data_IF_837481257079
#
_entry.id   IF_837481257079
#
_cell.length_a   1.000
_cell.length_b   1.000
_cell.length_c   1.000
_cell.angle_alpha   90.00
_cell.angle_beta   90.00
_cell.angle_gamma   90.00
#
_symmetry.space_group_name_H-M   'P 1'
#
loop_
_entity.id
_entity.type
_entity.pdbx_description
1 polymer ?
#
# COMPACT_ATOMS: atom_id res chain seq x y z
N UNK A 1 -12.05 -7.05 -6.76
CA UNK A 1 -10.69 -6.32 -6.62
C UNK A 1 -9.93 -7.85 -5.71
N UNK A 2 -8.49 -8.00 -6.02
CA UNK A 2 -8.31 -9.18 -4.82
C UNK A 2 -6.28 -9.12 -4.26
N UNK A 3 -6.13 -8.10 -4.58
CA UNK A 3 -4.83 -7.57 -4.71
C UNK A 3 -4.93 -5.71 -4.08
N UNK A 4 -4.18 -5.64 -2.82
CA UNK A 4 -4.52 -4.40 -2.19
C UNK A 4 -2.68 -3.86 -2.05
N UNK A 5 -2.49 -2.34 -2.59
CA UNK A 5 -1.22 -2.21 -2.40
C UNK A 5 -1.15 -0.20 -1.60
N UNK A 6 -0.81 -0.50 -0.70
CA UNK A 6 -0.74 1.17 0.22
C UNK A 6 -0.11 1.41 0.78
N UNK A 7 0.70 3.03 0.23
CA UNK A 7 1.82 3.66 1.22
C UNK A 7 1.24 4.36 1.94
N UNK A 8 1.60 4.89 3.15
CA UNK A 8 0.75 6.17 4.46
C UNK A 8 2.60 6.60 4.69
N UNK A 9 1.76 8.07 3.80
CA UNK A 9 3.16 8.88 4.21
C UNK A 9 2.51 10.36 5.10
N UNK A 10 3.76 10.33 5.82
CA UNK A 10 4.13 11.67 7.14
C UNK A 10 2.97 12.69 6.16
N UNK A 11 2.93 13.94 7.21
CA UNK A 11 2.86 15.27 6.19
C UNK A 11 3.68 15.85 5.29
N UNK A 12 3.22 16.25 4.12
CA UNK A 12 3.89 16.53 3.02
C UNK A 12 3.43 17.94 2.90
N UNK A 13 4.75 19.13 2.48
CA UNK A 13 4.13 20.34 1.91
C UNK A 13 3.62 20.07 0.63
N UNK A 14 2.67 21.10 0.08
CA UNK A 14 1.99 20.71 -1.37
C UNK A 14 2.80 20.57 -2.38
N UNK A 15 4.17 21.03 -2.63
CA UNK A 15 4.76 20.80 -3.60
C UNK A 15 5.36 19.44 -3.87
N UNK A 16 5.89 19.13 -2.65
CA UNK A 16 6.43 17.62 -2.32
C UNK A 16 5.03 16.27 -2.31
N UNK A 17 3.96 17.13 -1.74
CA UNK A 17 2.58 15.90 -2.26
C UNK A 17 2.73 15.76 -4.12
N UNK A 18 2.54 16.96 -4.50
CA UNK A 18 2.36 17.11 -6.21
C UNK A 18 2.92 16.22 -6.68
N UNK A 19 4.43 16.09 -6.75
CA UNK A 19 5.45 15.56 -7.50
C UNK A 19 5.18 13.73 -6.79
N UNK A 20 5.25 13.32 -5.58
CA UNK A 20 4.87 12.28 -5.24
C UNK A 20 3.49 12.12 -5.82
N UNK A 21 1.85 12.58 -6.01
CA UNK A 21 1.51 12.04 -6.77
C UNK A 21 1.44 11.37 -8.04
N UNK A 22 1.82 12.16 -8.96
CA UNK A 22 2.33 12.14 -10.24
C UNK A 22 3.54 10.80 -9.98
N UNK A 23 4.25 10.73 -9.21
CA UNK A 23 4.94 10.10 -9.74
C UNK A 23 4.40 8.36 -9.28
N UNK A 24 3.50 8.09 -7.98
CA UNK A 24 3.04 7.25 -7.71
C UNK A 24 1.55 6.35 -9.04
N UNK A 25 1.48 7.85 -9.64
CA UNK A 25 0.33 7.43 -10.66
C UNK A 25 1.16 6.95 -12.05
N UNK A 26 1.93 7.83 -12.46
CA UNK A 26 2.83 7.31 -13.15
C UNK A 26 3.44 6.00 -13.47
N UNK A 27 4.29 5.56 -12.33
CA UNK A 27 4.44 4.15 -11.77
C UNK A 27 3.52 3.12 -12.21
N UNK A 28 2.42 3.68 -11.11
CA UNK A 28 1.47 2.47 -11.70
C UNK A 28 1.02 2.09 -13.03
N UNK A 29 0.99 3.47 -13.89
CA UNK A 29 0.44 3.16 -15.15
C UNK A 29 1.44 2.45 -16.10
N UNK A 30 2.77 2.62 -15.96
CA UNK A 30 3.85 2.06 -16.47
C UNK A 30 4.14 0.89 -16.19
N UNK A 31 3.61 0.27 -14.54
CA UNK A 31 3.84 -0.98 -14.03
C UNK A 31 2.80 -1.74 -14.02
N UNK A 32 1.72 -1.96 -12.71
CA UNK A 32 0.62 -2.87 -12.76
C UNK A 32 -0.51 -2.32 -13.49
N UNK A 33 -0.73 -1.57 -14.16
CA UNK A 33 -1.59 -1.21 -15.14
C UNK A 33 -0.87 -1.26 -16.50
N UNK A 34 -0.30 -1.50 -17.04
CA UNK A 34 0.67 -1.10 -17.88
C UNK A 34 -0.38 -1.74 -19.68
N UNK A 35 -0.73 -2.91 -19.28
CA UNK A 35 -1.35 -3.64 -20.04
C UNK A 35 -3.09 -2.93 -20.18
N UNK A 36 -3.15 -2.46 -19.36
CA UNK A 36 -4.87 -1.77 -18.93
C UNK A 36 -4.93 -0.60 -19.88
N UNK A 37 -4.16 0.11 -19.46
CA UNK A 37 -3.87 1.13 -20.48
C UNK A 37 -3.63 1.31 -21.52
N UNK A 38 -2.93 0.54 -22.04
CA UNK A 38 -2.34 -0.02 -23.61
C UNK A 38 -3.91 -0.06 -24.25
N UNK A 39 -4.54 -1.75 -23.45
CA UNK A 39 -5.33 -2.03 -24.37
C UNK A 39 -7.15 -0.72 -24.32
N UNK A 40 -7.06 0.45 -23.59
CA UNK A 40 -7.96 1.46 -23.15
C UNK A 40 -7.56 2.06 -24.93
N UNK A 41 -5.68 2.54 -24.75
CA UNK A 41 -5.48 3.70 -25.88
C UNK A 41 -5.32 2.91 -27.26
N UNK A 42 -5.47 1.35 -27.39
CA UNK A 42 -6.33 0.81 -28.81
C UNK A 42 -7.48 0.59 -28.91
N UNK A 43 -8.45 1.49 -27.90
CA UNK A 43 -9.56 1.24 -27.98
C UNK A 43 -9.61 -0.55 -28.05
N UNK A 44 -8.69 -1.49 -27.75
CA UNK A 44 -8.83 -3.11 -27.61
C UNK A 44 -9.54 -3.24 -26.52
N UNK A 45 -10.71 -4.16 -26.53
CA UNK A 45 -11.67 -5.03 -25.52
C UNK A 45 -12.22 -4.30 -24.28
N UNK A 46 -13.01 -3.22 -24.36
CA UNK A 46 -14.00 -2.50 -23.79
C UNK A 46 -13.80 -2.73 -22.44
N UNK A 47 -12.08 -2.07 -21.97
CA UNK A 47 -11.37 -1.46 -21.08
C UNK A 47 -11.78 -0.31 -21.33
N UNK A 48 -12.11 0.52 -20.06
CA UNK A 48 -12.55 1.81 -19.73
C UNK A 48 -11.75 2.49 -18.78
N UNK A 49 -11.55 3.65 -18.26
CA UNK A 49 -11.17 4.62 -17.63
C UNK A 49 -12.01 5.90 -17.16
N UNK A 50 -11.85 5.68 -15.87
CA UNK A 50 -12.70 7.11 -15.36
C UNK A 50 -12.00 7.49 -14.11
N UNK A 51 -11.51 8.85 -14.53
CA UNK A 51 -10.92 9.64 -13.51
C UNK A 51 -11.55 10.52 -12.47
N UNK A 52 -11.45 11.17 -10.99
CA UNK A 52 -12.25 11.70 -10.93
C UNK A 52 -11.24 12.43 -9.64
N UNK A 53 -11.31 13.31 -9.60
CA UNK A 53 -10.04 14.89 -8.69
C UNK A 53 -11.00 15.48 -7.91
N UNK A 54 -10.43 15.60 -6.78
CA UNK A 54 -11.26 16.91 -5.27
C UNK A 54 -10.34 17.12 -5.29
N UNK A 55 -10.23 19.05 -5.40
CA UNK A 55 -9.63 19.85 -4.84
C UNK A 55 -9.55 20.42 -3.42
N UNK A 56 -8.66 20.39 -2.68
CA UNK A 56 -8.65 21.17 -1.49
C UNK A 56 -9.39 22.75 -0.96
N UNK A 57 -10.02 22.39 0.07
CA UNK A 57 -10.79 23.45 0.29
C UNK A 57 -12.19 23.84 -0.57
N UNK A 58 -12.66 23.00 -1.85
CA UNK A 58 -13.10 23.48 -3.16
C UNK A 58 -14.47 22.08 -3.47
N UNK A 59 -15.70 22.56 -3.54
CA UNK A 59 -16.57 21.88 -4.30
C UNK A 59 -16.19 21.39 -5.38
N UNK A 60 -15.24 21.75 -5.94
CA UNK A 60 -14.52 21.40 -7.12
C UNK A 60 -14.45 19.82 -7.53
N UNK A 61 -14.88 19.16 -8.54
CA UNK A 61 -14.62 18.09 -8.96
C UNK A 61 -14.45 17.79 -10.33
N UNK A 62 -13.36 17.10 -10.77
CA UNK A 62 -12.77 16.97 -12.25
C UNK A 62 -12.92 15.48 -12.64
N UNK A 63 -13.88 15.56 -13.45
CA UNK A 63 -13.82 13.95 -14.34
C UNK A 63 -13.62 13.78 -15.52
N UNK A 64 -12.47 12.90 -15.80
CA UNK A 64 -12.18 12.86 -17.12
C UNK A 64 -12.55 11.38 -17.63
N UNK A 65 -13.17 11.13 -18.36
CA UNK A 65 -12.85 9.93 -19.00
C UNK A 65 -11.66 9.31 -20.35
N UNK A 66 -11.72 8.07 -20.17
CA UNK A 66 -10.14 8.00 -21.53
C UNK A 66 -8.75 8.57 -20.82
N UNK A 67 -8.21 8.10 -20.09
CA UNK A 67 -6.93 8.67 -19.37
C UNK A 67 -5.84 8.40 -20.51
N UNK A 68 -5.86 7.91 -21.75
CA UNK A 68 -5.29 7.72 -22.82
C UNK A 68 -5.07 9.21 -23.24
N UNK A 69 -5.83 9.61 -23.16
CA UNK A 69 -6.38 11.23 -23.65
C UNK A 69 -6.44 12.14 -23.28
N UNK A 70 -6.16 12.19 -21.52
CA UNK A 70 -6.16 12.93 -20.60
C UNK A 70 -5.41 12.68 -19.63
N UNK A 71 -4.25 11.83 -20.23
CA UNK A 71 -2.65 11.99 -19.26
C UNK A 71 -2.15 13.22 -18.97
N UNK A 72 -2.20 14.10 -19.82
CA UNK A 72 -1.21 15.74 -19.38
C UNK A 72 -1.94 16.21 -19.02
N UNK A 73 -3.45 16.32 -18.90
CA UNK A 73 -4.27 16.85 -17.86
C UNK A 73 -4.21 16.73 -16.66
N UNK A 74 -4.41 14.90 -16.56
CA UNK A 74 -4.58 14.46 -15.13
C UNK A 74 -3.13 14.74 -14.34
N UNK A 75 -2.12 14.58 -14.70
CA UNK A 75 -0.65 15.38 -14.45
C UNK A 75 -0.61 16.66 -13.67
N UNK A 76 -1.25 17.81 -14.60
CA UNK A 76 -1.26 18.75 -14.21
C UNK A 76 -2.76 19.08 -12.99
N UNK A 77 -3.59 18.01 -13.11
CA UNK A 77 -4.10 18.32 -11.62
C UNK A 77 -3.49 17.61 -10.35
N UNK A 78 -2.64 16.60 -11.00
CA UNK A 78 -1.95 15.86 -9.45
C UNK A 78 -0.81 16.91 -9.00
N UNK A 79 -0.65 17.55 -9.96
CA UNK A 79 1.27 18.62 -9.69
C UNK A 79 -0.20 19.92 -8.80
N UNK A 80 -0.97 20.09 -8.63
CA UNK A 80 -1.85 21.10 -8.04
C UNK A 80 -2.46 20.22 -6.55
N UNK A 81 -1.97 19.13 -6.47
CA UNK A 81 -1.75 18.23 -5.29
C UNK A 81 -3.51 18.30 -4.65
N UNK A 82 -4.37 17.01 -5.15
CA UNK A 82 -5.56 17.32 -4.47
C UNK A 82 -5.54 16.65 -3.46
N UNK A 83 -6.69 16.86 -2.69
CA UNK A 83 -6.97 16.17 -1.51
C UNK A 83 -7.16 14.34 -1.98
N UNK A 84 -7.98 14.34 -2.99
CA UNK A 84 -8.21 13.19 -3.17
C UNK A 84 -8.65 12.84 -5.18
N UNK A 85 -7.94 11.62 -5.28
CA UNK A 85 -8.12 11.20 -6.81
C UNK A 85 -8.09 9.72 -6.78
N UNK A 86 -8.81 9.18 -7.54
CA UNK A 86 -9.04 8.09 -8.32
C UNK A 86 -8.79 7.77 -9.81
N UNK A 87 -8.00 6.99 -10.34
CA UNK A 87 -8.57 6.57 -11.55
C UNK A 87 -8.60 5.28 -11.30
N UNK A 88 -10.04 4.55 -12.04
CA UNK A 88 -10.26 3.47 -12.24
C UNK A 88 -10.21 2.77 -13.16
N UNK A 89 -10.02 1.63 -13.45
CA UNK A 89 -10.48 0.84 -14.75
C UNK A 89 -11.46 -0.12 -14.64
N UNK A 90 -12.57 -0.35 -16.08
CA UNK A 90 -13.01 -0.93 -15.67
C UNK A 90 -13.63 -1.91 -17.06
N UNK A 91 -13.91 -3.29 -17.03
CA UNK A 91 -14.37 -4.04 -18.24
C UNK A 91 -16.11 -4.24 -17.55
N UNK A 92 -16.47 -5.13 -18.17
CA UNK A 92 -17.73 -5.75 -17.02
C UNK A 92 -17.88 -5.79 -15.57
N UNK A 93 -16.44 -5.63 -15.15
CA UNK A 93 -16.56 -5.23 -13.79
C UNK A 93 -15.05 -4.05 -13.20
N UNK A 94 -14.97 -3.82 -12.52
CA UNK A 94 -13.88 -3.35 -11.82
C UNK A 94 -12.74 -4.21 -11.87
N UNK A 95 -11.40 -3.84 -13.18
CA UNK A 95 -10.53 -4.43 -13.28
C UNK A 95 -9.23 -4.10 -12.21
N UNK A 96 -9.45 -2.46 -11.67
CA UNK A 96 -7.95 -2.03 -10.95
C UNK A 96 -8.59 -0.22 -10.61
N UNK A 97 -7.90 0.06 -9.70
CA UNK A 97 -7.79 1.58 -9.43
C UNK A 97 -6.09 1.83 -8.86
N UNK A 98 -6.15 3.17 -9.13
CA UNK A 98 -5.03 4.06 -8.33
C UNK A 98 -5.70 5.04 -8.02
N UNK A 99 -5.12 5.54 -6.80
CA UNK A 99 -5.74 6.53 -5.28
C UNK A 99 -5.01 7.08 -4.97
N UNK A 100 -4.98 8.23 -4.40
CA UNK A 100 -4.58 9.19 -3.87
C UNK A 100 -5.54 9.56 -2.26
N UNK A 101 -5.45 9.71 -1.56
CA UNK A 101 -6.18 10.83 -0.60
C UNK A 101 -5.16 11.50 0.45
N UNK A 102 -5.62 12.80 0.92
CA UNK A 102 -5.57 13.20 2.13
C UNK A 102 -5.70 13.91 3.16
N UNK A 103 -5.50 13.61 4.33
CA UNK A 103 -6.29 13.61 5.25
C UNK A 103 -5.66 14.80 6.07
N UNK A 104 -6.37 16.60 5.73
CA UNK A 104 -5.82 17.48 6.14
C UNK A 104 -6.31 17.78 8.19
N UNK A 105 -7.98 17.12 8.35
CA UNK A 105 -7.88 16.95 9.95
C UNK A 105 -7.28 15.90 10.70
N UNK A 106 -6.98 14.91 10.00
CA UNK A 106 -5.87 13.90 10.89
C UNK A 106 -4.90 14.08 10.92
N UNK A 107 -4.21 15.24 10.75
CA UNK A 107 -2.68 15.63 10.52
C UNK A 107 -1.99 16.16 9.27
N UNK A 108 -2.14 15.66 8.89
CA UNK A 108 -1.97 15.87 7.25
C UNK A 108 -1.65 15.34 6.30
N UNK A 109 -1.88 13.25 6.82
CA UNK A 109 -1.50 12.23 6.28
C UNK A 109 -1.95 12.16 4.52
N UNK A 110 -0.66 11.24 3.72
CA UNK A 110 -1.38 11.48 2.29
C UNK A 110 -1.44 9.67 2.31
N UNK A 111 -2.33 9.43 2.00
CA UNK A 111 -2.40 7.62 1.28
C UNK A 111 -2.60 7.05 -0.29
N UNK A 112 -1.53 6.74 -0.32
CA UNK A 112 -1.39 6.18 -1.74
C UNK A 112 -1.57 4.49 -2.18
N UNK A 113 -2.65 4.53 -3.02
CA UNK A 113 -3.54 2.96 -2.87
C UNK A 113 -3.27 2.71 -4.43
N UNK A 114 -3.37 1.36 -4.90
CA UNK A 114 -3.47 0.43 -5.89
C UNK A 114 -4.16 -0.29 -5.64
N UNK A 115 -5.93 -0.58 -6.26
CA UNK A 115 -5.78 -1.52 -6.14
C UNK A 115 -5.85 -2.80 -7.48
N UNK A 116 -6.15 -4.00 -7.15
CA UNK A 116 -6.13 -4.82 -8.33
C UNK A 116 -6.50 -5.96 -8.56
N UNK A 117 -7.83 -6.49 -9.61
CA UNK A 117 -7.97 -7.65 -10.28
C UNK A 117 -7.11 -8.71 -11.02
N UNK A 118 -6.44 -9.18 -9.83
CA UNK A 118 -5.14 -10.34 -10.49
C UNK A 118 -5.45 -11.79 -11.06
N UNK A 119 -6.63 -12.16 -9.85
CA UNK A 119 -6.84 -13.31 -9.89
C UNK A 119 -5.80 -14.55 -9.78
N UNK A 120 -5.96 -15.72 -9.02
CA UNK A 120 -5.25 -16.64 -8.41
C UNK A 120 -3.86 -17.33 -8.65
N UNK A 121 -4.05 -17.70 -10.22
CA UNK A 121 -2.72 -17.90 -11.34
C UNK A 121 -1.68 -16.62 -11.18
N UNK A 122 -1.86 -15.30 -11.66
CA UNK A 122 -0.98 -14.28 -10.97
C UNK A 122 -0.53 -14.10 -9.83
N UNK A 123 -0.96 -14.68 -8.82
CA UNK A 123 -1.02 -14.77 -7.49
C UNK A 123 0.08 -15.83 -7.25
N UNK A 124 0.05 -16.56 -7.78
CA UNK A 124 0.97 -17.34 -7.49
C UNK A 124 2.52 -17.70 -8.63
N UNK A 125 1.95 -16.32 -9.73
CA UNK A 125 3.45 -16.21 -10.25
C UNK A 125 4.62 -15.31 -10.00
N UNK A 126 5.72 -15.91 -9.60
CA UNK A 126 7.10 -15.57 -9.17
C UNK A 126 6.92 -13.79 -9.91
N UNK A 127 7.69 -14.13 -11.01
CA UNK A 127 7.34 -12.73 -11.52
C UNK A 127 6.56 -11.72 -11.43
N UNK A 128 5.18 -12.45 -11.49
CA UNK A 128 4.24 -10.86 -11.24
C UNK A 128 4.23 -10.54 -9.97
N UNK A 129 4.81 -11.53 -9.04
CA UNK A 129 4.88 -10.99 -7.68
C UNK A 129 6.27 -10.05 -7.22
N UNK A 130 7.38 -10.60 -7.84
CA UNK A 130 8.12 -9.35 -7.88
C UNK A 130 7.85 -8.13 -8.67
N UNK A 131 7.31 -7.93 -9.41
CA UNK A 131 7.29 -6.88 -10.03
C UNK A 131 6.14 -6.19 -9.62
N UNK A 132 5.28 -6.16 -8.91
CA UNK A 132 4.48 -5.54 -8.24
C UNK A 132 5.58 -5.70 -6.41
N UNK A 133 6.03 -5.95 -5.98
CA UNK A 133 7.02 -5.84 -4.87
C UNK A 133 8.02 -4.51 -5.76
N UNK A 134 8.64 -4.27 -6.66
CA UNK A 134 9.61 -4.04 -7.25
C UNK A 134 8.96 -2.46 -7.36
N UNK A 135 7.91 -2.62 -8.06
CA UNK A 135 6.71 -1.43 -8.10
C UNK A 135 6.51 -0.27 -6.62
N UNK A 136 6.11 -1.07 -5.65
CA UNK A 136 6.21 -0.68 -3.96
C UNK A 136 7.68 0.13 -3.84
N UNK A 137 8.54 -1.01 -4.15
CA UNK A 137 9.97 -0.57 -3.52
C UNK A 137 10.50 0.84 -4.03
N UNK A 138 10.29 0.57 -5.35
CA UNK A 138 10.55 2.40 -6.20
C UNK A 138 9.87 3.14 -5.91
N UNK A 139 8.32 3.25 -5.79
CA UNK A 139 7.60 3.85 -5.62
C UNK A 139 7.58 4.58 -4.09
N UNK A 140 8.39 3.97 -3.04
CA UNK A 140 8.65 4.48 -1.57
C UNK A 140 10.09 4.27 -1.09
N UNK A 141 11.24 4.74 -2.59
CA UNK A 141 12.32 3.95 -1.90
C UNK A 141 13.27 5.79 -1.13
N UNK A 142 12.87 6.72 -2.16
CA UNK A 142 13.10 8.16 -2.00
C UNK A 142 12.14 8.55 -0.38
N UNK A 143 10.47 8.23 -0.11
CA UNK A 143 10.22 8.65 0.33
C UNK A 143 10.09 8.33 2.10
N UNK A 144 11.01 7.19 2.84
CA UNK A 144 10.66 6.70 4.54
C UNK A 144 9.46 6.70 4.87
N UNK A 145 7.84 5.94 3.97
CA UNK A 145 6.68 6.09 4.47
C UNK A 145 7.22 5.77 5.84
N UNK A 146 5.71 5.99 6.59
CA UNK A 146 5.06 5.65 7.94
C UNK A 146 4.92 3.78 8.10
N UNK A 147 4.59 3.42 6.98
CA UNK A 147 3.37 2.31 6.79
C UNK A 147 3.21 2.22 5.37
N UNK A 148 4.19 0.75 4.76
CA UNK A 148 3.19 0.56 3.66
C UNK A 148 2.75 -0.96 3.76
N UNK A 149 1.66 -1.43 2.71
CA UNK A 149 1.38 -2.64 2.52
C UNK A 149 1.69 -3.65 1.51
N UNK A 150 1.56 -5.12 0.96
CA UNK A 150 1.34 -5.17 0.24
C UNK A 150 0.08 -7.05 0.70
N UNK A 151 -0.87 -6.56 0.24
CA UNK A 151 -2.07 -7.55 0.76
C UNK A 151 -3.47 -8.18 -0.42
N UNK A 152 -3.73 -9.24 0.64
CA UNK A 152 -4.86 -9.92 -0.68
C UNK A 152 -5.97 -9.81 0.59
N UNK A 153 -7.10 -9.84 -0.92
CA UNK A 153 -8.61 -9.80 0.09
C UNK A 153 -8.75 -9.03 1.18
N UNK A 154 -7.73 -7.93 1.55
CA UNK A 154 -7.95 -6.92 2.45
C UNK A 154 -7.93 -5.55 1.76
N UNK A 155 -9.41 -4.84 1.71
CA UNK A 155 -9.39 -3.76 1.46
C UNK A 155 -9.65 -2.57 1.95
N UNK A 156 -9.67 -2.64 3.48
CA UNK A 156 -9.74 -1.90 4.54
C UNK A 156 -8.41 -0.43 4.59
N UNK A 157 -9.10 0.58 5.16
CA UNK A 157 -8.26 1.69 5.77
C UNK A 157 -7.26 1.22 6.63
N UNK A 158 -8.03 0.06 7.49
CA UNK A 158 -6.87 -0.41 8.41
C UNK A 158 -6.19 -1.54 8.34
N UNK A 159 -4.77 -1.80 8.96
CA UNK A 159 -4.64 -2.98 8.98
C UNK A 159 -5.07 -3.78 9.61
N UNK A 160 -4.69 -5.61 9.74
CA UNK A 160 -5.16 -6.22 10.24
C UNK A 160 -5.27 -6.49 11.65
N UNK A 161 -3.87 -5.41 11.72
CA UNK A 161 -3.58 -5.40 13.58
C UNK A 161 -4.48 -4.50 14.15
N UNK A 162 -4.23 -3.37 13.34
CA UNK A 162 -5.42 -2.30 13.68
C UNK A 162 -6.66 -2.42 13.94
N UNK A 163 -7.48 -3.13 12.71
CA UNK A 163 -8.84 -4.09 13.22
C UNK A 163 -8.43 -4.81 14.09
N UNK A 164 -8.12 -5.76 14.30
CA UNK A 164 -8.09 -6.49 15.89
C UNK A 164 -7.71 -6.10 16.85
N UNK A 165 -7.06 -5.28 17.01
CA UNK A 165 -6.79 -4.50 18.04
C UNK A 165 -7.59 -3.69 17.99
N UNK A 166 -9.00 -3.47 17.63
CA UNK A 166 -9.57 -2.16 17.57
C UNK A 166 -9.22 -0.69 17.92
N UNK A 167 -7.99 -0.50 17.03
CA UNK A 167 -7.45 0.75 17.21
C UNK A 167 -7.69 1.51 16.04
N UNK A 168 -8.20 2.84 16.78
CA UNK A 168 -8.56 4.25 15.75
C UNK A 168 -7.62 4.71 14.75
N UNK A 169 -7.86 5.27 13.70
CA UNK A 169 -6.87 5.62 13.10
C UNK A 169 -6.16 6.90 13.29
N UNK A 170 -7.02 7.81 13.89
CA UNK A 170 -6.73 9.17 14.63
C UNK A 170 -5.36 8.78 15.86
N UNK A 171 -5.65 7.55 16.40
CA UNK A 171 -4.16 7.20 17.18
C UNK A 171 -2.93 6.51 16.57
N UNK A 172 -3.53 5.64 15.52
CA UNK A 172 -2.30 4.79 15.32
C UNK A 172 -1.97 5.45 13.78
N UNK A 173 -1.98 5.96 13.37
CA UNK A 173 -1.01 7.38 12.37
C UNK A 173 -0.15 7.90 12.86
N UNK A 174 -0.04 8.71 14.05
CA UNK A 174 1.07 9.30 14.69
C UNK A 174 1.39 8.37 15.38
N UNK A 175 1.80 7.45 16.01
CA UNK A 175 2.16 6.17 16.58
C UNK A 175 2.96 5.52 15.88
N UNK A 176 2.52 5.78 14.55
CA UNK A 176 3.35 4.94 13.12
C UNK A 176 4.87 4.70 13.20
N UNK A 177 5.18 5.91 13.94
CA UNK A 177 6.88 5.40 13.98
C UNK A 177 7.06 5.02 14.95
N UNK A 178 6.60 5.19 16.58
CA UNK A 178 6.99 3.99 17.30
C UNK A 178 5.86 2.34 17.41
N UNK A 179 5.09 2.31 16.93
CA UNK A 179 4.44 1.23 16.41
C UNK A 179 3.88 1.21 15.02
N UNK A 180 4.82 0.03 14.75
CA UNK A 180 4.01 -0.58 13.42
C UNK A 180 2.82 -0.94 13.33
N UNK A 181 1.98 -0.17 12.42
CA UNK A 181 0.92 -0.42 12.32
C UNK A 181 0.10 -1.80 12.14
N UNK A 182 0.93 -2.63 11.40
CA UNK A 182 0.52 -4.02 11.33
C UNK A 182 1.33 -4.32 10.19
N UNK A 183 1.37 -6.14 9.94
CA UNK A 183 2.13 -6.34 8.94
C UNK A 183 1.20 -7.68 7.72
N UNK A 184 1.61 -7.30 6.47
CA UNK A 184 0.92 -8.20 5.73
C UNK A 184 2.37 -9.20 4.54
N UNK A 185 1.72 -9.43 3.69
CA UNK A 185 2.82 -10.43 2.27
C UNK A 185 3.72 -9.78 2.07
N UNK A 186 3.50 -8.31 2.18
CA UNK A 186 4.65 -7.35 1.70
C UNK A 186 4.38 -6.31 3.25
N UNK A 187 5.54 -5.97 3.49
CA UNK A 187 5.35 -4.84 5.01
C UNK A 187 6.64 -3.52 4.30
N UNK A 188 6.49 -2.32 4.48
CA UNK A 188 7.38 -1.48 4.29
C UNK A 188 7.21 -0.98 6.23
N UNK A 189 8.22 -0.93 6.89
CA UNK A 189 8.74 -0.79 7.84
C UNK A 189 9.64 0.85 8.24
N UNK A 190 8.91 1.81 8.57
CA UNK A 190 9.96 2.94 9.10
C UNK A 190 11.61 3.09 9.59
N UNK A 191 11.99 3.83 9.21
CA UNK A 191 13.22 3.48 9.36
C UNK A 191 13.45 3.36 11.43
N UNK A 192 13.14 4.52 12.04
CA UNK A 192 13.18 4.21 13.67
C UNK A 192 12.81 3.23 14.22
N UNK A 193 11.71 2.16 13.50
CA UNK A 193 11.35 0.62 13.91
C UNK A 193 12.59 -0.25 13.05
N UNK A 194 12.64 0.05 11.82
CA UNK A 194 13.66 -1.03 11.51
C UNK A 194 15.28 -0.63 11.95
N UNK A 195 15.57 0.23 12.90
CA UNK A 195 16.78 0.33 13.66
C UNK A 195 16.27 -0.38 14.65
N UNK A 196 15.06 -0.41 15.63
CA UNK A 196 14.86 -1.22 16.45
C UNK A 196 14.79 -2.79 16.63
N UNK A 197 14.75 -2.94 15.03
CA UNK A 197 14.83 -4.32 14.77
C UNK A 197 16.10 -4.93 14.63
N UNK A 198 17.50 -3.81 14.81
CA UNK A 198 18.28 -4.62 14.35
C UNK A 198 18.82 -3.99 12.94
N UNK A 199 17.88 -3.76 12.11
CA UNK A 199 18.30 -3.06 10.84
C UNK A 199 18.54 -4.29 9.95
N UNK A 200 18.30 -3.66 8.60
CA UNK A 200 18.05 -4.90 7.16
C UNK A 200 18.76 -5.92 7.31
N UNK A 201 20.09 -6.26 7.82
CA UNK A 201 21.01 -7.56 7.82
C UNK A 201 20.45 -8.18 8.55
N UNK A 202 20.13 -7.90 9.92
CA UNK A 202 19.39 -8.44 10.95
C UNK A 202 18.10 -9.11 10.46
N UNK A 203 17.09 -8.36 9.93
CA UNK A 203 16.24 -9.13 9.40
C UNK A 203 16.11 -9.78 8.74
N UNK A 204 17.24 -9.79 7.42
CA UNK A 204 17.18 -10.77 6.46
C UNK A 204 18.09 -12.15 6.60
N UNK A 205 19.26 -12.23 8.46
CA UNK A 205 19.12 -12.76 9.07
C UNK A 205 18.25 -13.97 9.41
N UNK A 206 17.26 -13.29 9.97
CA UNK A 206 16.34 -13.81 11.06
C UNK A 206 15.38 -14.94 10.49
N UNK A 207 15.91 -15.15 8.74
CA UNK A 207 14.91 -16.01 8.02
C UNK A 207 13.78 -15.81 8.19
N UNK A 208 12.62 -14.71 8.41
CA UNK A 208 11.27 -14.58 8.71
C UNK A 208 10.85 -14.28 7.01
N UNK A 209 11.74 -13.55 6.31
CA UNK A 209 11.67 -12.76 4.72
C UNK A 209 12.23 -13.46 3.80
N UNK A 210 11.43 -13.64 2.51
CA UNK A 210 11.82 -14.16 1.69
C UNK A 210 13.44 -12.88 0.68
N UNK A 211 12.79 -11.90 0.71
CA UNK A 211 13.25 -10.79 0.86
C UNK A 211 13.07 -9.59 1.41
N UNK A 212 14.29 -8.68 1.45
CA UNK A 212 14.76 -7.57 2.18
C UNK A 212 14.86 -6.57 1.65
N UNK A 213 14.39 -5.37 1.50
CA UNK A 213 15.20 -4.23 0.35
C UNK A 213 14.75 -3.05 1.28
N UNK A 214 16.83 -2.50 1.80
CA UNK A 214 16.79 -1.24 2.40
C UNK A 214 16.36 -0.15 1.26
N UNK A 215 15.75 0.94 1.83
CA UNK A 215 15.11 1.99 0.95
C UNK A 215 15.75 3.00 1.44
N UNK A 216 16.20 3.97 -0.11
CA UNK A 216 17.81 4.89 -0.09
C UNK A 216 17.14 6.40 1.14
N UNK A 217 15.94 6.21 1.83
CA UNK A 217 15.55 7.22 2.48
C UNK A 217 15.35 7.04 3.75
N UNK A 218 15.53 5.72 3.59
CA UNK A 218 15.11 5.24 5.54
C UNK A 218 14.27 4.58 5.44
N UNK A 219 14.09 3.59 6.37
CA UNK A 219 12.82 2.33 6.02
C UNK A 219 13.45 0.85 5.51
N UNK A 220 12.49 -0.30 5.70
CA UNK A 220 12.93 -1.02 5.03
C UNK A 220 11.52 -1.70 4.35
N UNK A 221 11.65 -2.71 3.23
CA UNK A 221 10.40 -3.27 2.70
C UNK A 221 10.82 -4.72 2.82
N UNK A 222 9.75 -5.49 3.66
CA UNK A 222 9.62 -6.65 3.77
C UNK A 222 9.03 -7.58 2.82
N UNK A 223 9.54 -8.59 2.29
CA UNK A 223 8.48 -9.17 1.57
C UNK A 223 8.46 -10.93 2.19
N UNK A 224 7.64 -11.34 2.64
CA UNK A 224 7.47 -12.31 3.76
C UNK A 224 7.66 -13.78 3.01
N UNK A 225 7.23 -14.06 2.02
CA UNK A 225 7.11 -15.20 0.95
C UNK A 225 7.24 -14.93 -0.65
N UNK A 226 8.15 -15.55 -1.69
CA UNK A 226 8.45 -15.26 -3.27
C UNK A 226 7.02 -14.32 -3.88
N UNK A 227 5.80 -15.61 -3.33
CA UNK A 227 4.36 -14.97 -4.09
C UNK A 227 3.13 -15.15 -3.12
N UNK A 228 2.14 -14.10 -3.23
CA UNK A 228 1.06 -14.02 -2.36
C UNK A 228 0.98 -14.96 -2.07
N UNK A 229 0.43 -16.01 -3.16
CA UNK A 229 -0.38 -17.41 -2.75
C UNK A 229 0.31 -18.01 -2.18
N UNK A 230 2.07 -17.81 -1.50
CA UNK A 230 2.84 -18.34 -0.42
C UNK A 230 2.74 -17.51 0.77
N UNK A 231 1.83 -16.86 0.79
CA UNK A 231 1.39 -16.26 2.31
C UNK A 231 1.19 -17.04 3.44
N UNK A 232 1.84 -18.07 3.61
CA UNK A 232 0.69 -19.05 4.72
C UNK A 232 0.22 -18.94 6.47
N UNK A 233 -0.43 -19.62 7.27
CA UNK A 233 -0.02 -18.81 8.48
C UNK A 233 1.00 -19.20 9.62
N UNK A 234 1.92 -20.20 8.45
CA UNK A 234 3.35 -19.96 9.17
C UNK A 234 3.90 -19.21 8.78
N UNK A 235 3.87 -18.99 7.87
CA UNK A 235 4.83 -17.41 6.92
C UNK A 235 4.35 -16.52 8.47
N UNK A 236 2.88 -16.44 8.33
CA UNK A 236 2.37 -14.89 8.96
C UNK A 236 2.96 -15.37 10.51
N UNK A 237 3.23 -16.69 11.01
CA UNK A 237 3.60 -16.73 12.28
C UNK A 237 5.04 -15.89 12.55
N UNK A 238 5.98 -16.35 11.32
CA UNK A 238 7.30 -16.37 11.15
C UNK A 238 7.57 -14.76 11.47
N UNK A 239 6.48 -13.89 10.44
CA UNK A 239 6.42 -12.57 10.33
C UNK A 239 6.34 -11.80 11.34
N UNK A 240 5.23 -12.68 12.51
CA UNK A 240 4.75 -12.23 13.41
C UNK A 240 5.95 -11.91 14.24
N UNK A 241 6.49 -12.92 14.75
CA UNK A 241 7.63 -13.06 15.51
C UNK A 241 9.03 -12.24 15.62
N UNK A 242 9.71 -12.36 14.38
CA UNK A 242 10.31 -10.81 13.96
C UNK A 242 10.39 -9.45 14.20
N UNK A 243 8.74 -9.16 14.14
CA UNK A 243 8.09 -7.71 13.72
C UNK A 243 7.49 -7.45 15.52
N UNK A 244 7.42 -8.64 15.98
CA UNK A 244 6.47 -7.92 17.74
C UNK A 244 6.94 -7.33 18.16
N UNK A 245 8.18 -6.91 18.31
CA UNK A 245 9.31 -6.24 19.40
C UNK A 245 8.74 -4.24 18.83
N UNK A 246 8.02 -4.23 17.57
CA UNK A 246 7.67 -2.95 17.34
C UNK A 246 6.00 -3.05 16.95
N UNK A 247 5.66 -3.92 17.31
CA UNK A 247 3.99 -4.05 17.23
C UNK A 247 3.56 -3.47 18.57
N UNK A 248 2.34 -2.80 18.44
CA UNK A 248 1.98 -2.33 19.68
C UNK A 248 1.17 -3.86 20.35
N UNK A 249 0.93 -3.14 21.67
CA UNK A 249 0.38 -4.22 22.98
C UNK A 249 -1.18 -4.54 22.76
N UNK A 250 -1.22 -5.90 23.38
CA UNK A 250 -2.77 -6.11 23.33
C UNK A 250 -3.23 -7.37 22.18
N UNK A 251 -4.11 -7.94 22.86
CA UNK A 251 -4.45 -9.27 22.30
C UNK A 251 -5.86 -9.19 20.76
N UNK A 252 -4.54 -9.34 20.44
CA UNK A 252 -5.75 -9.65 19.07
C UNK A 252 -7.40 -10.46 18.79
N UNK A 253 -8.14 -10.13 18.51
CA UNK A 253 -9.56 -10.50 18.61
C UNK A 253 -10.09 -10.71 16.82
N UNK A 254 -10.25 -11.64 16.36
CA UNK A 254 -11.68 -12.05 15.50
C UNK A 254 -12.58 -11.04 14.99
N UNK A 255 -12.36 -10.39 13.85
CA UNK A 255 -13.83 -9.35 13.74
C UNK A 255 -14.52 -10.54 12.53
N UNK A 256 -16.06 -10.98 12.80
CA UNK A 256 -16.34 -11.24 11.93
C UNK A 256 -17.22 -10.76 10.89
N UNK A 257 -16.81 -9.17 10.84
CA UNK A 257 -17.28 -8.51 9.84
C UNK A 257 -16.06 -8.62 8.65
N UNK A 258 -14.90 -8.90 9.20
CA UNK A 258 -13.45 -9.15 8.43
C UNK A 258 -12.42 -10.59 8.76
N UNK A 259 -13.78 -11.42 7.84
CA UNK A 259 -13.19 -13.10 8.73
C UNK A 259 -12.25 -13.10 7.56
N UNK A 260 -11.48 -12.23 6.64
CA UNK A 260 -9.98 -13.12 6.00
C UNK A 260 -8.77 -12.01 6.15
N UNK A 261 -9.30 -11.43 7.55
CA UNK A 261 -8.00 -10.83 7.99
C UNK A 261 -7.02 -11.82 8.49
N UNK A 262 -6.25 -11.69 8.34
CA UNK A 262 -4.67 -12.70 8.48
C UNK A 262 -3.89 -11.81 9.92
N UNK A 263 -3.63 -12.17 10.81
CA UNK A 263 -2.72 -12.26 11.88
C UNK A 263 -2.45 -13.07 12.65
N UNK A 264 -1.97 -12.89 14.04
CA UNK A 264 -1.40 -14.16 15.06
C UNK A 264 -2.56 -13.26 16.54
N UNK A 265 -2.93 -14.66 16.33
CA UNK A 265 -4.22 -14.77 17.89
C UNK A 265 -2.93 -14.38 19.22
N UNK A 266 -1.91 -14.11 19.00
CA UNK A 266 -0.96 -13.73 20.37
C UNK A 266 -0.64 -11.97 20.32
N UNK A 267 -0.93 -11.55 21.90
CA UNK A 267 0.06 -10.45 22.63
C UNK A 267 1.22 -10.36 21.74
N UNK A 268 1.91 -9.26 21.31
CA UNK A 268 2.97 -9.03 21.03
C UNK A 268 4.05 -8.66 22.12
N UNK A 269 3.41 -8.21 23.15
CA UNK A 269 4.40 -8.33 24.24
C UNK A 269 4.94 -9.47 24.73
N UNK A 270 3.97 -11.15 24.60
CA UNK A 270 4.59 -12.03 24.98
C UNK A 270 5.42 -12.41 23.87
N UNK A 271 6.16 -11.92 23.12
CA UNK A 271 7.05 -12.24 21.85
C UNK A 271 8.45 -11.61 22.16
N UNK A 272 8.35 -10.86 23.28
CA UNK A 272 8.90 -9.74 22.96
C UNK A 272 10.75 -10.14 24.33
#
# INVERSE_FOLDING_TARGET
MDVYVEATLDPLGAADRGAVLVDWFERAFSGPFAELVHQEERAEFGVQTGTSVRQSGGSRRSNMSHLGRNRARLRVELEQSPDWVVTEFYGDDTLGRVQCSYFPEEGGWSKLVVGLQAGSLRLADPKYCADLVDFLAQAVDDLNPVFARIERDSFSDWSNIEAALTRNLDDSLPEGREFLRGYAWVTVCPQELAIRLGGPETLAASGAFHRVVPLRKGGVLLQASETLAGYTDHVVERVFAALAPVLPEGQPHPDPAHPDLRFVLRDAADAR
#
